data_IF_286845108563
#
_entry.id   IF_286845108563
#
_cell.length_a   1.000
_cell.length_b   1.000
_cell.length_c   1.000
_cell.angle_alpha   90.00
_cell.angle_beta   90.00
_cell.angle_gamma   90.00
#
_symmetry.space_group_name_H-M   'P 1'
#
loop_
_entity.id
_entity.type
_entity.pdbx_description
1 polymer ?
#
# COMPACT_ATOMS: atom_id res chain seq x y z
N UNK A 1 8.28 -1.03 18.71
CA UNK A 1 7.99 0.06 17.98
C UNK A 1 6.66 -0.34 17.63
N UNK A 2 5.00 0.07 17.99
CA UNK A 2 3.59 -0.42 17.77
C UNK A 2 3.45 -0.10 16.45
N UNK A 3 2.38 -0.69 15.83
CA UNK A 3 1.97 -0.68 14.02
C UNK A 3 1.28 1.06 13.97
N UNK A 4 0.71 1.43 15.24
CA UNK A 4 0.21 2.48 14.62
C UNK A 4 1.73 3.69 14.49
N UNK A 5 2.55 3.77 15.72
CA UNK A 5 4.07 4.47 15.35
C UNK A 5 4.67 4.14 13.76
N UNK A 6 4.41 2.85 13.41
CA UNK A 6 4.61 2.77 12.62
C UNK A 6 4.23 3.58 10.86
N UNK A 7 2.71 3.13 11.26
CA UNK A 7 2.24 3.92 10.05
C UNK A 7 2.42 5.43 10.39
N UNK A 8 2.44 6.27 11.35
CA UNK A 8 2.45 7.53 11.53
C UNK A 8 3.90 7.59 10.83
N UNK A 9 5.00 7.05 11.48
CA UNK A 9 6.68 7.30 10.48
C UNK A 9 6.35 6.85 9.07
N UNK A 10 5.61 6.11 8.92
CA UNK A 10 5.49 5.83 7.54
C UNK A 10 5.05 6.86 6.07
N UNK A 11 4.06 7.16 6.66
CA UNK A 11 3.03 8.85 6.64
C UNK A 11 4.02 9.76 6.56
N UNK A 12 4.89 10.28 7.45
CA UNK A 12 5.92 11.25 7.13
C UNK A 12 6.90 11.03 6.35
N UNK A 13 7.62 10.12 6.16
CA UNK A 13 8.51 9.54 4.98
C UNK A 13 8.05 9.62 4.30
N UNK A 14 6.74 8.86 3.23
CA UNK A 14 5.77 9.42 2.15
C UNK A 14 5.33 10.50 2.05
N UNK A 15 5.21 11.37 2.81
CA UNK A 15 4.69 12.85 2.84
C UNK A 15 6.00 13.50 2.30
N UNK A 16 7.21 13.50 2.94
CA UNK A 16 8.34 13.99 2.54
C UNK A 16 9.37 13.68 1.13
N UNK A 17 8.60 12.53 0.91
CA UNK A 17 9.47 11.99 -0.39
C UNK A 17 8.37 12.63 -1.38
N UNK A 18 7.08 12.74 -1.59
CA UNK A 18 6.16 13.45 -2.01
C UNK A 18 6.50 14.95 -2.36
N UNK A 19 6.91 15.57 -1.28
CA UNK A 19 6.92 17.12 -1.78
C UNK A 19 8.41 17.17 -1.88
N UNK A 20 9.66 16.44 -1.78
CA UNK A 20 10.77 16.56 -2.49
C UNK A 20 10.53 16.57 -4.33
N UNK A 21 9.66 14.97 -4.56
CA UNK A 21 9.48 15.46 -6.00
C UNK A 21 7.80 16.49 -6.14
N UNK A 22 7.87 17.65 -5.60
CA UNK A 22 7.32 18.33 -5.99
C UNK A 22 5.67 18.23 -5.89
N UNK A 23 5.17 17.66 -5.74
CA UNK A 23 3.67 17.33 -5.03
C UNK A 23 3.08 18.01 -4.02
N UNK A 24 2.29 18.73 -3.95
CA UNK A 24 1.56 19.37 -2.83
C UNK A 24 0.83 18.22 -1.75
N UNK A 25 0.50 18.06 -0.69
CA UNK A 25 -0.55 17.95 0.62
C UNK A 25 -1.35 19.22 0.67
N UNK A 26 -2.69 18.33 -0.05
CA UNK A 26 -3.79 19.55 0.14
C UNK A 26 -4.50 19.54 1.48
N UNK A 27 -4.73 18.47 1.81
CA UNK A 27 -5.62 17.95 3.08
C UNK A 27 -5.08 16.74 3.58
N UNK A 28 -5.13 16.41 4.91
CA UNK A 28 -5.16 14.99 5.80
C UNK A 28 -6.55 15.14 6.04
N UNK A 29 -7.23 13.97 5.22
CA UNK A 29 -8.45 13.71 5.53
C UNK A 29 -8.71 12.92 7.06
N UNK A 30 -9.65 12.76 7.88
CA UNK A 30 -10.31 11.94 9.01
C UNK A 30 -10.23 10.50 7.90
N UNK A 31 -10.12 9.03 7.76
CA UNK A 31 -9.95 7.76 7.01
C UNK A 31 -8.61 7.31 6.60
N UNK A 32 -7.59 7.47 7.28
CA UNK A 32 -6.19 7.34 6.85
C UNK A 32 -5.93 7.76 5.37
N UNK A 33 -6.53 8.48 4.11
CA UNK A 33 -6.25 9.08 3.36
C UNK A 33 -5.25 10.60 3.37
N UNK A 34 -4.79 10.66 2.17
CA UNK A 34 -4.07 12.11 2.35
C UNK A 34 -4.53 12.86 0.52
N UNK A 35 -4.84 13.92 0.49
CA UNK A 35 -5.43 14.30 -0.77
C UNK A 35 -3.98 15.02 -0.99
N UNK A 36 -3.07 14.62 -2.60
CA UNK A 36 -2.12 15.37 -2.99
C UNK A 36 -2.37 15.81 -4.39
N UNK A 37 -1.73 17.12 -4.55
CA UNK A 37 -1.79 17.61 -5.50
C UNK A 37 -0.46 17.61 -6.71
N UNK A 38 -0.56 16.93 -7.67
CA UNK A 38 0.99 16.76 -8.45
C UNK A 38 1.23 18.29 -9.26
N UNK A 39 2.50 17.92 -9.50
CA UNK A 39 3.35 19.30 -9.70
C UNK A 39 2.58 19.80 -11.28
N UNK A 40 1.76 19.19 -11.93
CA UNK A 40 0.81 19.75 -13.26
C UNK A 40 -0.26 19.89 -13.40
N UNK A 41 -0.97 19.67 -11.25
CA UNK A 41 -2.38 20.32 -10.72
C UNK A 41 -3.36 19.39 -11.12
N UNK A 42 -3.03 17.83 -11.36
CA UNK A 42 -3.88 16.96 -11.32
C UNK A 42 -4.08 16.16 -9.22
N UNK A 43 -5.15 15.93 -9.26
CA UNK A 43 -5.91 15.65 -7.96
C UNK A 43 -5.74 14.13 -7.81
N UNK A 44 -5.40 13.56 -6.31
CA UNK A 44 -5.14 12.64 -6.31
C UNK A 44 -5.33 12.25 -4.96
N UNK A 45 -5.55 11.30 -4.78
CA UNK A 45 -5.36 10.58 -3.15
C UNK A 45 -4.63 9.77 -2.83
N UNK A 46 -3.77 9.50 -1.41
CA UNK A 46 -2.73 8.47 -1.34
C UNK A 46 -3.37 8.03 0.29
N UNK A 47 -3.63 6.17 -0.27
CA UNK A 47 -3.08 5.74 1.42
C UNK A 47 -1.64 5.12 1.73
N UNK A 48 -0.94 5.35 2.87
CA UNK A 48 0.46 4.94 3.00
C UNK A 48 0.47 3.70 4.45
N UNK A 49 0.56 2.72 4.06
CA UNK A 49 1.01 1.66 5.04
C UNK A 49 2.31 1.62 5.42
N UNK A 50 3.23 1.53 6.64
CA UNK A 50 3.80 0.97 6.87
C UNK A 50 4.26 -0.30 7.53
N UNK A 51 5.41 -0.69 7.72
CA UNK A 51 5.69 -2.01 8.15
C UNK A 51 7.54 -1.86 8.18
N UNK A 52 7.34 -2.77 9.40
CA UNK A 52 9.06 -3.13 9.73
C UNK A 52 9.83 -4.18 9.10
N UNK A 53 8.88 -5.30 8.89
CA UNK A 53 9.90 -6.49 8.46
C UNK A 53 8.91 -7.23 7.04
N UNK A 54 9.50 -7.90 5.87
CA UNK A 54 9.48 -8.13 5.25
C UNK A 54 7.78 -9.57 5.31
N UNK A 55 7.04 -9.37 5.95
CA UNK A 55 6.38 -10.74 6.18
C UNK A 55 5.13 -10.73 5.59
N UNK A 56 4.40 -9.80 5.63
CA UNK A 56 2.63 -9.54 4.87
C UNK A 56 2.53 -8.17 5.42
N UNK A 57 1.59 -7.70 3.95
CA UNK A 57 0.51 -6.31 4.29
C UNK A 57 -0.36 -6.41 4.58
N UNK A 58 -1.12 -6.47 5.63
CA UNK A 58 -2.75 -6.69 6.23
C UNK A 58 -3.33 -5.36 5.46
N UNK A 59 -4.31 -5.85 4.07
CA UNK A 59 -4.67 -4.58 3.22
C UNK A 59 -6.07 -5.61 2.88
N UNK A 60 -7.60 -4.76 3.60
CA UNK A 60 -8.22 -5.28 3.15
C UNK A 60 -8.90 -4.76 1.57
N UNK A 61 -9.32 -6.22 1.15
CA UNK A 61 -9.99 -5.79 -0.41
C UNK A 61 -11.19 -5.16 -0.15
N UNK A 62 -11.18 -4.13 -1.14
CA UNK A 62 -12.05 -2.79 -1.16
C UNK A 62 -12.28 -2.88 -2.68
N UNK A 63 -13.91 -2.40 -3.03
CA UNK A 63 -13.52 -1.95 -4.49
C UNK A 63 -12.65 -0.77 -5.13
N UNK A 64 -12.19 -1.02 -6.23
CA UNK A 64 -11.00 -0.22 -6.44
C UNK A 64 -11.87 0.93 -6.73
N UNK A 65 -10.50 1.95 -6.86
CA UNK A 65 -10.49 3.58 -7.06
C UNK A 65 -9.53 4.66 -8.16
N UNK A 66 -10.16 4.93 -9.31
CA UNK A 66 -9.28 5.41 -9.79
C UNK A 66 -8.36 6.24 -9.66
N UNK A 67 -8.67 7.36 -8.39
CA UNK A 67 -8.48 8.67 -7.77
C UNK A 67 -7.04 7.76 -6.82
N UNK A 68 -7.39 7.04 -5.98
CA UNK A 68 -6.61 6.41 -5.09
C UNK A 68 -5.11 5.70 -5.19
N UNK A 69 -4.15 5.79 -4.68
CA UNK A 69 -3.03 5.06 -4.56
C UNK A 69 -2.43 4.56 -3.43
N UNK A 70 -1.96 3.48 -3.21
CA UNK A 70 -1.49 3.12 -2.04
C UNK A 70 0.03 3.28 -2.31
N UNK A 71 0.52 3.68 -1.12
CA UNK A 71 2.14 4.04 -0.85
C UNK A 71 2.56 2.60 0.08
N UNK A 72 2.89 1.56 0.19
CA UNK A 72 3.62 0.70 1.19
C UNK A 72 4.83 1.04 1.26
N UNK A 73 5.50 1.07 2.81
CA UNK A 73 6.53 1.75 2.90
C UNK A 73 7.41 0.99 3.55
N UNK A 74 7.91 -0.20 3.26
CA UNK A 74 8.97 -1.19 4.30
C UNK A 74 9.96 -0.49 5.17
N UNK A 75 10.24 -0.18 6.03
CA UNK A 75 11.20 0.62 7.09
C UNK A 75 12.37 -0.25 7.42
N UNK A 76 13.30 -0.64 6.29
CA UNK A 76 14.28 -1.17 6.66
C UNK A 76 15.67 -0.16 7.28
N UNK A 77 16.42 -0.59 8.23
CA UNK A 77 17.40 -0.45 8.70
C UNK A 77 18.56 0.78 8.04
N UNK A 78 18.44 0.39 6.97
CA UNK A 78 19.78 1.64 5.96
C UNK A 78 18.91 3.17 5.48
N UNK A 79 17.67 2.49 4.34
CA UNK A 79 16.91 3.48 3.81
C UNK A 79 15.38 2.95 3.70
N UNK A 80 14.44 3.79 4.05
CA UNK A 80 12.88 3.13 3.56
C UNK A 80 12.61 2.96 2.35
N UNK A 81 12.35 1.89 1.81
CA UNK A 81 11.85 1.10 0.64
C UNK A 81 10.22 1.42 0.68
N UNK A 82 9.65 2.00 -0.62
CA UNK A 82 8.47 2.57 -1.15
C UNK A 82 8.30 1.32 -2.37
N UNK A 83 6.75 0.99 -1.90
CA UNK A 83 6.37 0.10 -3.38
C UNK A 83 4.67 1.09 -3.47
N UNK A 84 4.51 2.18 -4.58
CA UNK A 84 3.42 2.46 -5.02
C UNK A 84 2.55 1.75 -5.92
N UNK A 85 1.25 1.19 -5.77
CA UNK A 85 0.20 0.60 -6.43
C UNK A 85 -1.01 1.47 -6.95
N UNK A 86 -1.61 1.47 -7.87
CA UNK A 86 -2.78 2.64 -8.52
C UNK A 86 -4.23 0.97 -7.56
N UNK A 87 -5.38 1.78 -6.74
CA UNK A 87 -6.15 0.77 -6.09
C UNK A 87 -6.57 -0.32 -7.17
N UNK A 88 -6.67 -0.13 -7.74
CA UNK A 88 -6.67 -1.27 -9.38
C UNK A 88 -5.54 -2.44 -8.63
N UNK A 89 -4.55 -2.32 -9.17
CA UNK A 89 -3.49 -2.96 -8.96
C UNK A 89 -3.35 -3.94 -7.45
N UNK A 90 -3.44 -3.00 -6.61
CA UNK A 90 -3.45 -3.53 -5.30
C UNK A 90 -4.64 -4.41 -5.30
N UNK A 91 -5.72 -3.82 -4.94
CA UNK A 91 -7.22 -4.83 -5.19
C UNK A 91 -6.73 -5.94 -5.32
N UNK A 92 -6.63 -5.91 -7.08
CA UNK A 92 -6.61 -7.44 -8.09
C UNK A 92 -5.43 -8.42 -6.97
N UNK A 93 -4.28 -7.93 -6.87
CA UNK A 93 -3.25 -8.61 -6.17
C UNK A 93 -3.78 -9.39 -4.93
N UNK A 94 -4.04 -8.67 -3.99
CA UNK A 94 -4.92 -8.76 -2.45
C UNK A 94 -5.87 -9.97 -2.90
N UNK A 95 -6.43 -9.58 -3.82
CA UNK A 95 -7.60 -10.70 -4.19
C UNK A 95 -7.50 -12.15 -4.54
N UNK A 96 -5.91 -12.26 -5.75
CA UNK A 96 -5.29 -13.26 -5.71
C UNK A 96 -4.50 -13.74 -4.91
N UNK A 97 -3.90 -13.36 -4.35
CA UNK A 97 -4.03 -13.99 -2.76
C UNK A 97 -4.51 -14.52 -1.77
N UNK A 98 -5.64 -13.74 -1.71
CA UNK A 98 -6.67 -14.38 -0.98
C UNK A 98 -7.31 -15.93 -1.63
N UNK A 99 -7.98 -15.81 -2.95
CA UNK A 99 -8.25 -17.06 -3.67
C UNK A 99 -6.87 -17.89 -3.91
N UNK A 100 -5.80 -17.82 -3.90
CA UNK A 100 -4.62 -18.98 -3.74
C UNK A 100 -4.63 -19.51 -2.51
N UNK A 101 -4.97 -18.61 -1.42
CA UNK A 101 -5.08 -19.14 -0.02
C UNK A 101 -5.90 -20.35 0.32
N UNK A 102 -7.11 -19.75 -0.10
CA UNK A 102 -8.09 -20.37 -0.16
C UNK A 102 -8.49 -22.14 -1.09
N UNK A 103 -7.55 -21.62 -2.07
CA UNK A 103 -7.41 -22.78 -3.68
C UNK A 103 -6.32 -23.73 -2.29
N UNK A 104 -5.65 -23.52 -1.66
CA UNK A 104 -4.37 -23.94 -1.06
C UNK A 104 -4.79 -24.77 0.18
N UNK A 105 -5.89 -24.40 0.83
CA UNK A 105 -6.82 -25.16 1.63
C UNK A 105 -7.47 -26.07 1.38
N UNK A 106 -8.11 -25.93 0.16
CA UNK A 106 -9.36 -26.80 0.06
C UNK A 106 -8.31 -28.17 -1.04
N UNK A 107 -7.19 -28.01 -1.39
CA UNK A 107 -6.22 -28.91 -2.04
C UNK A 107 -6.02 -29.84 -0.93
N UNK A 108 -5.83 -29.28 0.99
CA UNK A 108 -5.36 -30.05 1.83
C UNK A 108 -5.99 -30.75 2.76
N UNK A 109 -7.84 -30.24 2.25
CA UNK A 109 -8.92 -31.10 3.10
C UNK A 109 -8.77 -30.10 4.15
N UNK A 110 -8.56 -28.80 4.33
CA UNK A 110 -8.91 -27.72 5.57
C UNK A 110 -10.28 -26.68 5.00
N UNK A 111 -10.64 -27.01 6.21
CA UNK A 111 -12.05 -26.17 5.94
C UNK A 111 -11.76 -24.40 6.37
N UNK A 112 -12.80 -23.74 5.75
CA UNK A 112 -12.42 -22.40 6.60
C UNK A 112 -11.31 -21.06 5.78
N UNK A 113 -11.54 -20.13 6.17
CA UNK A 113 -10.51 -18.68 5.56
C UNK A 113 -9.36 -18.89 6.04
N UNK A 114 -7.96 -18.76 4.86
CA UNK A 114 -6.80 -18.56 4.96
C UNK A 114 -6.39 -17.94 6.46
N UNK A 115 -5.25 -18.61 7.22
CA UNK A 115 -4.33 -18.35 7.88
C UNK A 115 -4.17 -16.57 7.81
N UNK A 116 -3.70 -16.14 6.91
CA UNK A 116 -3.39 -14.96 6.75
C UNK A 116 -4.65 -14.07 5.39
N UNK A 117 -5.39 -13.27 6.13
CA UNK A 117 -6.44 -12.75 5.66
C UNK A 117 -5.95 -12.35 3.95
N UNK A 118 -6.63 -11.19 4.34
CA UNK A 118 -6.62 -10.56 2.29
C UNK A 118 -5.51 -9.72 2.75
N UNK A 119 -4.50 -9.14 1.44
CA UNK A 119 -3.28 -8.58 1.97
C UNK A 119 -2.14 -9.22 1.13
N UNK A 120 -0.93 -8.58 0.99
CA UNK A 120 0.28 -8.78 -0.05
C UNK A 120 1.49 -9.28 0.68
N UNK A 121 1.90 -10.64 0.22
CA UNK A 121 3.41 -10.79 0.22
C UNK A 121 4.26 -9.58 -0.31
N UNK A 122 5.78 -9.84 0.69
CA UNK A 122 6.59 -9.04 0.18
C UNK A 122 7.05 -9.38 -1.01
N UNK A 123 7.15 -10.81 -2.07
CA UNK A 123 7.10 -10.38 -3.65
C UNK A 123 6.57 -10.50 -4.06
N UNK A 124 4.86 -9.80 -3.93
CA UNK A 124 4.26 -9.15 -4.58
C UNK A 124 4.71 -7.61 -5.12
N UNK A 125 5.16 -6.98 -4.59
CA UNK A 125 6.36 -6.16 -4.51
C UNK A 125 7.34 -5.65 -5.11
N UNK A 126 7.70 -6.70 -6.20
CA UNK A 126 8.99 -6.57 -6.72
C UNK A 126 8.13 -6.33 -8.38
N UNK A 127 9.27 -5.45 -8.71
CA UNK A 127 8.74 -4.69 -10.29
C UNK A 127 7.93 -3.54 -10.12
N UNK A 128 7.37 -3.06 -9.00
CA UNK A 128 6.78 -1.69 -8.97
C UNK A 128 7.61 -0.52 -8.64
N UNK A 129 7.54 -0.12 -9.69
CA UNK A 129 8.47 1.54 -9.77
C UNK A 129 7.85 2.24 -9.03
N UNK A 130 8.68 3.26 -8.18
CA UNK A 130 8.35 3.73 -6.88
C UNK A 130 7.45 5.09 -7.01
N UNK A 131 7.45 6.26 -8.12
CA UNK A 131 7.49 6.68 -8.48
C UNK A 131 6.31 7.33 -9.63
N UNK A 132 6.95 6.80 -10.89
CA UNK A 132 6.09 6.96 -12.25
C UNK A 132 4.92 6.39 -12.14
N UNK A 133 4.43 5.80 -11.23
CA UNK A 133 2.44 5.45 -11.58
C UNK A 133 2.16 6.27 -10.80
N UNK A 134 2.20 7.81 -10.16
CA UNK A 134 1.67 9.19 -10.00
C UNK A 134 1.19 9.65 -10.86
N UNK A 135 0.38 10.25 -10.74
CA UNK A 135 -0.06 11.56 -11.59
C UNK A 135 0.97 12.70 -11.65
N UNK A 136 1.69 13.22 -12.80
CA UNK A 136 2.31 13.97 -13.28
C UNK A 136 1.90 15.56 -12.95
#
# INVERSE_FOLDING_TARGET
MSRIDTNRKAKKLAVSKLESNRYKITSSIENNEISVLSPKGNNFKIRVNGHIRRTWWDIKIEKPRDDLYYILVEMVIKSPRYYIFTSKQLMKKCNDNFKAGVKRRERKGLSGLPTRGEGLNPGDTKGFDVWEILPE
#
